data_IF_163955203584
#
_entry.id   IF_163955203584
#
_cell.length_a   1.000
_cell.length_b   1.000
_cell.length_c   1.000
_cell.angle_alpha   90.00
_cell.angle_beta   90.00
_cell.angle_gamma   90.00
#
_symmetry.space_group_name_H-M   'P 1'
#
loop_
_entity.id
_entity.type
_entity.pdbx_description
1 polymer ?
#
# COMPACT_ATOMS: atom_id res chain seq x y z
N UNK A 1 30.81 11.85 -24.47
CA UNK A 1 29.75 11.07 -23.72
C UNK A 1 29.95 9.49 -24.31
N UNK A 2 30.90 8.82 -23.84
CA UNK A 2 31.61 7.43 -23.67
C UNK A 2 30.99 6.69 -24.06
N UNK A 3 30.97 6.00 -25.34
CA UNK A 3 30.22 4.66 -25.63
C UNK A 3 30.74 3.47 -24.22
N UNK A 4 31.63 3.72 -23.44
CA UNK A 4 32.08 3.16 -22.51
C UNK A 4 30.89 2.31 -21.16
N UNK A 5 30.53 3.13 -21.18
CA UNK A 5 29.18 3.39 -19.71
C UNK A 5 27.67 1.81 -20.51
N UNK A 6 27.89 1.97 -21.53
CA UNK A 6 26.72 0.90 -22.27
C UNK A 6 26.83 -0.18 -22.00
N UNK A 7 28.40 -0.53 -22.13
CA UNK A 7 29.09 -2.06 -22.17
C UNK A 7 28.86 -2.35 -21.19
N UNK A 8 29.36 -1.98 -19.83
CA UNK A 8 29.25 -2.57 -18.62
C UNK A 8 27.79 -3.32 -17.96
N UNK A 9 26.68 -2.71 -18.11
CA UNK A 9 25.35 -2.89 -17.85
C UNK A 9 25.37 -4.32 -18.70
N UNK A 10 25.36 -4.32 -19.99
CA UNK A 10 25.71 -5.80 -21.11
C UNK A 10 26.66 -6.75 -20.62
N UNK A 11 27.47 -6.78 -19.88
CA UNK A 11 27.96 -7.88 -19.61
C UNK A 11 28.42 -8.28 -18.07
N UNK A 12 27.46 -7.20 -17.16
CA UNK A 12 26.86 -8.07 -16.30
C UNK A 12 25.52 -8.45 -15.95
N UNK A 13 24.60 -8.38 -16.97
CA UNK A 13 23.33 -8.78 -17.44
C UNK A 13 23.23 -10.19 -17.20
N UNK A 14 23.75 -11.21 -16.88
CA UNK A 14 24.14 -12.74 -16.33
C UNK A 14 23.82 -12.64 -14.72
N UNK A 15 24.41 -12.08 -14.33
CA UNK A 15 24.61 -11.99 -12.98
C UNK A 15 23.41 -11.14 -12.20
N UNK A 16 21.86 -10.22 -12.95
CA UNK A 16 21.23 -9.78 -12.80
C UNK A 16 20.33 -10.74 -12.03
N UNK A 17 20.13 -10.91 -11.23
CA UNK A 17 19.18 -11.95 -10.84
C UNK A 17 17.67 -11.25 -10.68
N UNK A 18 16.90 -11.60 -11.66
CA UNK A 18 15.75 -10.57 -11.15
C UNK A 18 14.73 -11.47 -10.03
N UNK A 19 14.47 -10.77 -9.31
CA UNK A 19 13.67 -11.00 -8.32
C UNK A 19 12.55 -11.04 -8.72
N UNK A 20 11.50 -12.78 -8.58
CA UNK A 20 10.39 -13.00 -9.29
C UNK A 20 9.17 -12.75 -7.95
N UNK A 21 9.87 -12.51 -6.68
CA UNK A 21 8.75 -12.53 -5.88
C UNK A 21 8.21 -10.51 -5.85
N UNK A 22 7.26 -10.37 -6.15
CA UNK A 22 6.59 -9.23 -5.80
C UNK A 22 6.21 -8.54 -4.44
N UNK A 23 6.64 -7.22 -4.29
CA UNK A 23 6.81 -6.56 -3.21
C UNK A 23 4.90 -7.22 -2.80
N UNK A 24 4.98 -7.66 -1.51
CA UNK A 24 3.82 -7.77 -0.56
C UNK A 24 3.08 -6.50 -0.47
N UNK A 25 1.68 -6.79 -0.91
CA UNK A 25 0.77 -5.50 -1.10
C UNK A 25 -0.35 -5.53 0.06
N UNK A 26 -0.89 -4.57 1.08
CA UNK A 26 -1.67 -4.81 1.79
C UNK A 26 -2.83 -5.31 1.32
N UNK A 27 -3.64 -6.44 2.16
CA UNK A 27 -4.94 -6.76 1.94
C UNK A 27 -6.08 -6.01 2.67
N UNK A 28 -6.87 -5.93 1.12
CA UNK A 28 -8.01 -4.87 1.43
C UNK A 28 -9.33 -5.55 2.82
N UNK A 29 -9.64 -7.12 2.31
CA UNK A 29 -10.22 -7.50 3.37
C UNK A 29 -9.63 -7.43 5.29
N UNK A 30 -8.14 -7.12 5.60
CA UNK A 30 -7.66 -6.87 6.66
C UNK A 30 -8.04 -5.59 6.88
N UNK A 31 -7.85 -4.81 5.74
CA UNK A 31 -8.07 -3.13 6.03
C UNK A 31 -9.43 -3.26 6.64
N UNK A 32 -10.34 -3.63 5.94
CA UNK A 32 -11.58 -3.64 6.07
C UNK A 32 -12.17 -4.37 7.35
N UNK A 33 -11.59 -5.19 7.76
CA UNK A 33 -11.88 -6.36 9.45
C UNK A 33 -11.67 -4.83 10.20
N UNK A 34 -10.64 -3.94 10.37
CA UNK A 34 -10.10 -2.74 11.16
C UNK A 34 -10.98 -2.04 11.17
N UNK A 35 -12.00 -1.57 9.99
CA UNK A 35 -13.25 -0.47 9.95
C UNK A 35 -14.66 -0.82 10.90
N UNK A 36 -15.15 0.29 11.29
CA UNK A 36 -16.42 0.26 11.47
C UNK A 36 -17.48 -0.44 10.40
N UNK A 37 -17.49 -0.13 9.54
CA UNK A 37 -18.45 -0.79 8.43
C UNK A 37 -19.54 -0.43 8.87
N UNK A 38 -19.80 0.63 9.10
CA UNK A 38 -21.44 1.26 8.98
C UNK A 38 -21.81 1.68 7.36
N UNK A 39 -20.94 2.00 6.93
CA UNK A 39 -21.10 3.02 5.26
C UNK A 39 -21.35 3.95 5.48
N UNK A 40 -20.95 4.61 6.40
CA UNK A 40 -21.32 6.29 6.75
C UNK A 40 -21.36 7.72 5.88
N UNK A 41 -19.94 6.77 5.08
CA UNK A 41 -19.79 8.42 4.07
C UNK A 41 -19.22 9.53 4.25
N UNK A 42 -19.14 9.79 5.57
CA UNK A 42 -18.18 10.51 6.30
C UNK A 42 -16.68 11.27 5.85
N UNK A 43 -16.48 10.01 5.79
CA UNK A 43 -14.69 10.23 5.11
C UNK A 43 -14.99 10.30 3.13
N UNK A 44 -15.82 10.66 2.91
CA UNK A 44 -16.39 10.85 1.60
C UNK A 44 -16.25 9.68 0.56
N UNK A 45 -16.31 8.34 1.05
CA UNK A 45 -16.37 7.15 0.10
C UNK A 45 -17.47 6.73 0.45
N UNK A 46 -18.13 5.77 -0.76
CA UNK A 46 -19.56 5.57 -1.16
C UNK A 46 -19.52 3.96 -0.10
N UNK A 47 -18.92 3.61 0.19
CA UNK A 47 -18.76 2.39 1.10
C UNK A 47 -17.51 1.76 1.89
N UNK A 48 -17.41 1.03 3.09
CA UNK A 48 -16.32 0.90 3.71
C UNK A 48 -15.21 0.27 2.80
N UNK A 49 -15.83 -0.50 1.93
CA UNK A 49 -14.97 -1.54 1.08
C UNK A 49 -13.99 -0.41 0.21
N UNK A 50 -14.95 0.56 -0.18
CA UNK A 50 -13.89 1.71 -0.69
C UNK A 50 -12.66 2.24 -0.74
N UNK A 51 -13.24 2.78 0.96
CA UNK A 51 -11.88 3.30 1.77
C UNK A 51 -10.80 2.62 1.88
N UNK A 52 -11.31 0.81 2.43
CA UNK A 52 -10.12 -0.14 2.34
C UNK A 52 -9.20 -0.62 0.85
N UNK A 53 -10.25 0.19 -0.22
CA UNK A 53 -9.16 -0.34 -1.47
C UNK A 53 -8.13 0.94 -1.53
N UNK A 54 -8.90 2.21 -1.20
CA UNK A 54 -7.67 3.29 -1.62
C UNK A 54 -6.81 3.48 -0.56
N UNK A 55 -7.06 2.76 0.96
CA UNK A 55 -5.85 3.40 1.65
C UNK A 55 -5.43 1.70 1.76
N UNK A 56 -5.56 0.60 1.30
CA UNK A 56 -4.84 -0.62 0.15
C UNK A 56 -3.62 0.02 -0.83
N UNK A 57 -3.94 0.89 -1.64
CA UNK A 57 -3.27 1.82 -2.87
C UNK A 57 -2.61 2.98 -2.32
N UNK A 58 -2.88 3.09 -0.79
CA UNK A 58 -1.60 4.62 -0.25
C UNK A 58 -1.96 5.98 -0.61
N UNK A 59 -3.78 5.73 -1.41
CA UNK A 59 -4.35 6.90 -1.59
C UNK A 59 -4.87 7.50 -0.26
N UNK A 60 -5.05 6.59 0.92
CA UNK A 60 -5.70 7.34 1.69
C UNK A 60 -5.11 7.10 3.13
N UNK A 61 -5.15 7.66 4.06
CA UNK A 61 -4.71 7.23 5.43
C UNK A 61 -5.72 6.77 6.24
N UNK A 62 -5.41 6.30 7.55
CA UNK A 62 -5.87 5.85 8.90
C UNK A 62 -7.38 7.21 8.97
N UNK A 63 -6.49 8.50 9.51
CA UNK A 63 -7.30 9.96 10.05
C UNK A 63 -8.05 10.19 9.18
N UNK A 64 -8.66 9.47 7.43
CA UNK A 64 -9.36 10.18 6.91
C UNK A 64 -10.78 9.63 7.20
N UNK A 65 -10.90 9.11 7.94
CA UNK A 65 -12.07 7.96 8.64
C UNK A 65 -12.67 8.40 10.20
N UNK A 66 -13.07 9.25 10.40
CA UNK A 66 -13.68 10.13 11.05
C UNK A 66 -14.90 8.99 12.18
N UNK A 67 -15.01 7.83 11.68
CA UNK A 67 -16.04 6.98 12.15
C UNK A 67 -14.91 6.23 12.57
N UNK A 68 -13.41 5.84 13.08
CA UNK A 68 -12.57 4.97 13.12
C UNK A 68 -12.28 5.32 14.48
N UNK A 69 -12.67 4.22 15.50
CA UNK A 69 -12.13 4.71 16.41
C UNK A 69 -10.22 5.03 16.71
N UNK A 70 -9.89 5.10 17.72
CA UNK A 70 -8.38 4.72 17.89
C UNK A 70 -7.80 4.16 18.13
N UNK A 71 -8.52 2.97 18.68
CA UNK A 71 -7.42 1.48 18.88
C UNK A 71 -7.71 0.67 17.04
N UNK A 72 -8.49 1.12 16.82
CA UNK A 72 -8.62 0.31 15.28
C UNK A 72 -7.93 1.05 14.22
N UNK A 73 -7.69 2.63 14.39
CA UNK A 73 -6.50 3.46 13.86
C UNK A 73 -5.63 2.87 14.31
N UNK A 74 -5.07 2.82 15.39
CA UNK A 74 -3.60 2.65 15.51
C UNK A 74 -3.14 1.21 15.08
N UNK A 75 -3.81 0.24 15.28
CA UNK A 75 -3.50 -0.89 14.43
C UNK A 75 -3.61 -1.35 13.25
N UNK A 76 -4.45 -0.46 12.33
CA UNK A 76 -4.96 -0.33 10.80
C UNK A 76 -3.08 0.50 10.24
N UNK A 77 -2.84 1.40 11.23
CA UNK A 77 -1.28 2.25 11.14
C UNK A 77 -0.17 1.31 11.42
N UNK A 78 -0.28 0.68 12.04
CA UNK A 78 0.63 -0.58 12.76
C UNK A 78 0.90 -1.56 11.78
N UNK A 79 -0.95 -2.12 10.92
CA UNK A 79 -0.83 -2.85 10.13
C UNK A 79 -0.21 -2.44 8.61
N UNK A 80 -0.44 -1.02 8.42
CA UNK A 80 0.12 -0.43 6.92
C UNK A 80 1.51 -0.47 6.97
N UNK A 81 2.41 -0.06 8.24
CA UNK A 81 3.83 -0.03 8.22
C UNK A 81 4.50 -1.13 7.83
N UNK A 82 3.71 -2.08 7.56
CA UNK A 82 4.59 -3.72 7.03
C UNK A 82 4.64 -3.20 5.43
N UNK A 83 4.13 -2.47 4.55
CA UNK A 83 4.19 -2.33 3.51
C UNK A 83 4.59 -1.06 2.71
N UNK A 84 5.91 -1.35 1.41
CA UNK A 84 6.39 0.08 0.87
C UNK A 84 5.77 0.29 -0.43
N UNK A 85 5.40 1.49 -0.62
CA UNK A 85 4.68 1.82 -1.43
C UNK A 85 5.70 2.83 -2.34
N UNK A 86 5.63 1.99 -3.71
CA UNK A 86 6.94 2.74 -4.74
C UNK A 86 5.63 3.97 -5.44
N UNK A 87 6.01 5.46 -5.00
CA UNK A 87 5.60 6.15 -5.55
C UNK A 87 6.10 6.57 -6.38
#
# INVERSE_FOLDING_TARGET
MSEAEISDAWEKRSEITPRYEGTPKPGILEILKLLPKTNCRECGDPTCMVFATRVAEGAKVTEDCPALMEENSKKLREYMSQFQFDV
#
